data_IF_373358209497
#
_entry.id   IF_373358209497
#
_cell.length_a   1.000
_cell.length_b   1.000
_cell.length_c   1.000
_cell.angle_alpha   90.00
_cell.angle_beta   90.00
_cell.angle_gamma   90.00
#
_symmetry.space_group_name_H-M   'P 1'
#
loop_
_entity.id
_entity.type
_entity.pdbx_description
1 polymer ?
#
# COMPACT_ATOMS: atom_id res chain seq x y z
N UNK A 1 9.62 -7.81 -17.94
CA UNK A 1 8.41 -8.70 -16.73
C UNK A 1 9.21 -9.12 -15.46
N UNK A 2 8.67 -8.06 -14.48
CA UNK A 2 9.32 -8.47 -13.20
C UNK A 2 8.65 -9.49 -12.84
N UNK A 3 9.71 -10.36 -11.93
CA UNK A 3 9.53 -11.52 -11.71
C UNK A 3 8.41 -11.74 -10.26
N UNK A 4 7.21 -12.14 -10.33
CA UNK A 4 6.30 -12.38 -8.93
C UNK A 4 6.78 -13.61 -8.52
N UNK A 5 6.85 -13.62 -7.26
CA UNK A 5 7.24 -15.15 -6.44
C UNK A 5 6.07 -15.18 -5.43
N UNK A 6 5.05 -15.87 -6.22
CA UNK A 6 4.21 -16.83 -5.18
C UNK A 6 4.34 -18.01 -4.23
N UNK A 7 4.53 -17.76 -3.06
CA UNK A 7 4.98 -18.99 -2.35
C UNK A 7 3.71 -19.69 -1.63
N UNK A 8 3.34 -20.85 -1.85
CA UNK A 8 2.36 -21.97 -0.86
C UNK A 8 3.23 -22.15 0.12
N UNK A 9 2.62 -22.23 1.38
CA UNK A 9 2.78 -22.91 2.48
C UNK A 9 4.57 -22.72 2.81
N UNK A 10 4.79 -21.88 3.90
CA UNK A 10 5.76 -21.64 4.79
C UNK A 10 7.26 -21.79 3.76
N UNK A 11 7.26 -21.71 2.86
CA UNK A 11 8.79 -22.07 1.74
C UNK A 11 8.98 -20.69 1.15
N UNK A 12 10.10 -19.76 1.72
CA UNK A 12 10.44 -18.49 0.87
C UNK A 12 11.75 -19.52 -0.60
N UNK A 13 11.02 -18.66 -1.06
CA UNK A 13 11.72 -19.70 -2.41
C UNK A 13 13.02 -18.17 -2.35
N UNK A 14 14.13 -18.74 -3.36
CA UNK A 14 15.07 -17.97 -3.45
C UNK A 14 14.98 -16.40 -4.36
N UNK A 15 15.21 -15.53 -4.07
CA UNK A 15 14.76 -14.45 -3.77
C UNK A 15 15.21 -13.50 -4.47
N UNK A 16 14.55 -12.48 -5.75
CA UNK A 16 14.70 -11.28 -6.36
C UNK A 16 14.29 -10.16 -5.66
N UNK A 17 14.69 -10.59 -4.09
CA UNK A 17 14.51 -8.97 -3.39
C UNK A 17 15.63 -9.24 -2.43
N UNK A 18 15.92 -10.26 -2.19
CA UNK A 18 17.67 -10.54 -1.24
C UNK A 18 18.76 -10.23 -2.11
N UNK A 19 19.24 -9.30 -2.53
CA UNK A 19 20.32 -8.95 -3.18
C UNK A 19 21.61 -7.87 -2.06
N UNK A 20 22.62 -7.74 -2.45
CA UNK A 20 24.04 -7.06 -1.77
C UNK A 20 23.56 -5.77 -2.23
N UNK A 21 23.37 -4.80 -1.30
CA UNK A 21 23.35 -2.83 -2.04
C UNK A 21 24.67 -2.49 -0.47
N UNK A 22 25.02 -1.63 -1.32
CA UNK A 22 26.50 -0.90 -0.77
C UNK A 22 26.27 0.60 -1.10
N UNK A 23 26.31 1.52 0.06
CA UNK A 23 26.15 3.15 -0.06
C UNK A 23 27.73 3.29 -0.67
N UNK A 24 28.01 3.64 -1.91
CA UNK A 24 29.03 4.32 -2.77
C UNK A 24 28.89 5.91 -3.03
N UNK A 25 30.32 6.14 -2.98
CA UNK A 25 30.72 7.41 -3.43
C UNK A 25 30.16 7.85 -4.78
N UNK A 26 29.82 9.37 -4.96
CA UNK A 26 29.35 9.73 -6.45
C UNK A 26 30.85 10.98 -6.81
N UNK A 27 31.22 10.36 -8.31
CA UNK A 27 31.75 11.42 -8.78
C UNK A 27 31.25 12.24 -10.11
N UNK A 28 31.58 13.53 -10.11
CA UNK A 28 31.07 14.28 -11.07
C UNK A 28 32.02 14.50 -12.03
N UNK A 29 32.03 14.34 -13.43
CA UNK A 29 32.49 15.15 -14.76
C UNK A 29 31.95 16.18 -15.00
N UNK A 30 32.58 17.02 -15.55
CA UNK A 30 32.35 18.67 -16.67
C UNK A 30 31.87 17.95 -18.54
N UNK A 31 30.77 18.22 -18.59
CA UNK A 31 30.95 18.16 -20.40
C UNK A 31 31.94 17.97 -21.09
N UNK A 32 32.41 17.08 -21.97
CA UNK A 32 33.56 17.38 -22.39
C UNK A 32 34.98 16.86 -21.61
N UNK A 33 35.25 16.83 -20.48
CA UNK A 33 36.00 16.56 -19.42
C UNK A 33 36.27 15.04 -19.14
N UNK A 34 37.39 14.60 -19.04
CA UNK A 34 37.47 13.35 -18.85
C UNK A 34 38.20 13.01 -17.44
N UNK A 35 38.20 14.01 -16.44
CA UNK A 35 38.24 14.15 -15.20
C UNK A 35 36.83 13.78 -14.28
N UNK A 36 36.94 13.14 -13.36
CA UNK A 36 36.57 12.99 -12.60
C UNK A 36 36.92 13.42 -11.10
N UNK A 37 35.24 14.03 -10.34
CA UNK A 37 35.44 15.59 -9.03
C UNK A 37 35.01 14.25 -8.05
N UNK A 38 35.28 14.15 -7.08
CA UNK A 38 34.58 14.06 -5.93
C UNK A 38 33.66 14.83 -4.97
N UNK A 39 32.47 13.83 -5.31
CA UNK A 39 31.35 14.91 -4.40
C UNK A 39 31.29 14.42 -3.56
N UNK A 40 31.17 15.50 -2.55
CA UNK A 40 31.46 15.20 -0.92
C UNK A 40 30.32 14.36 -0.51
N UNK A 41 30.50 13.56 0.63
CA UNK A 41 29.40 12.50 0.91
C UNK A 41 28.41 13.32 1.82
N UNK A 42 28.64 14.53 2.29
CA UNK A 42 27.85 15.57 2.89
C UNK A 42 26.65 16.08 1.92
N UNK A 43 27.09 16.39 0.87
CA UNK A 43 26.04 16.45 -0.23
C UNK A 43 25.53 15.51 -0.49
N UNK A 44 26.01 14.18 -1.29
CA UNK A 44 25.15 13.30 -1.92
C UNK A 44 25.99 11.75 -1.95
N UNK A 45 25.34 10.56 -1.95
CA UNK A 45 26.26 9.52 -1.81
C UNK A 45 24.42 8.52 -2.54
N UNK A 46 25.61 7.60 -3.29
CA UNK A 46 24.56 6.30 -3.91
C UNK A 46 23.99 5.28 -3.13
N UNK A 47 22.95 4.75 -3.00
CA UNK A 47 23.12 3.06 -3.15
C UNK A 47 22.81 2.66 -4.70
N UNK A 48 23.99 1.59 -4.35
CA UNK A 48 24.46 0.49 -5.81
C UNK A 48 23.94 -0.64 -5.32
N UNK A 49 23.68 -1.68 -5.94
CA UNK A 49 23.19 -2.76 -6.06
C UNK A 49 24.68 -3.75 -6.43
N UNK A 50 25.11 -4.52 -5.90
CA UNK A 50 26.74 -4.62 -5.94
C UNK A 50 26.49 -5.96 -6.87
N UNK A 51 25.49 -6.70 -7.30
CA UNK A 51 25.52 -8.09 -8.00
C UNK A 51 25.55 -7.93 -9.45
N UNK A 52 24.47 -6.29 -9.93
CA UNK A 52 24.56 -5.79 -11.30
C UNK A 52 25.26 -4.65 -11.35
N UNK A 53 25.85 -3.83 -10.70
CA UNK A 53 26.57 -2.93 -10.14
C UNK A 53 25.46 -1.23 -11.05
N UNK A 54 24.35 -1.57 -10.35
CA UNK A 54 22.97 -0.69 -10.79
C UNK A 54 22.75 0.04 -9.90
N UNK A 55 22.63 1.52 -10.21
CA UNK A 55 22.46 2.57 -8.95
C UNK A 55 20.74 2.91 -8.69
N UNK A 56 20.43 2.48 -7.39
CA UNK A 56 19.26 2.01 -7.05
C UNK A 56 18.65 3.41 -6.45
N UNK A 57 19.47 4.25 -5.96
CA UNK A 57 19.17 5.74 -5.30
C UNK A 57 19.95 6.58 -5.10
N UNK A 58 20.12 7.93 -5.51
CA UNK A 58 21.20 9.02 -5.11
C UNK A 58 20.35 9.80 -4.09
N UNK A 59 20.68 9.74 -3.13
CA UNK A 59 20.66 10.66 -1.64
C UNK A 59 20.98 11.44 -1.06
N UNK A 60 20.80 12.60 0.03
CA UNK A 60 21.57 13.57 1.18
C UNK A 60 22.39 12.68 2.18
N UNK A 61 23.10 13.05 2.56
CA UNK A 61 24.14 12.10 4.16
C UNK A 61 22.78 11.99 5.64
N UNK A 62 21.50 12.40 5.34
CA UNK A 62 20.54 12.17 6.09
C UNK A 62 19.82 10.69 6.09
N UNK A 63 19.95 10.34 4.64
CA UNK A 63 19.66 9.47 4.32
C UNK A 63 20.17 8.04 4.72
N UNK A 64 18.97 7.25 5.46
CA UNK A 64 19.72 5.55 5.74
C UNK A 64 18.75 4.72 4.68
N UNK A 65 19.40 4.21 4.43
CA UNK A 65 19.01 3.00 3.56
C UNK A 65 18.67 1.65 4.77
N UNK A 66 17.49 0.70 4.13
CA UNK A 66 17.06 -0.37 5.25
C UNK A 66 16.99 -0.90 4.22
N UNK A 67 17.88 -2.28 4.37
CA UNK A 67 17.97 -3.44 3.22
C UNK A 67 16.62 -3.96 3.07
N UNK A 68 15.87 -4.49 1.83
CA UNK A 68 14.71 -5.32 1.70
C UNK A 68 14.79 -6.29 3.02
N UNK A 69 15.55 -6.69 2.81
CA UNK A 69 16.32 -8.82 3.52
C UNK A 69 15.77 -8.25 5.22
N UNK A 70 16.23 -7.25 5.44
CA UNK A 70 15.88 -6.35 7.01
C UNK A 70 14.44 -6.38 7.16
N UNK A 71 13.43 -6.03 6.18
CA UNK A 71 12.10 -5.87 6.70
C UNK A 71 11.68 -6.42 6.22
N UNK A 72 11.92 -7.24 5.12
CA UNK A 72 11.24 -9.20 4.95
C UNK A 72 11.23 -9.93 6.44
N UNK A 73 12.32 -9.95 7.01
CA UNK A 73 12.78 -11.03 7.82
C UNK A 73 12.27 -9.77 8.81
N UNK A 74 12.38 -8.58 9.30
CA UNK A 74 11.66 -8.58 10.76
C UNK A 74 9.89 -8.42 10.40
N UNK A 75 9.43 -7.87 9.53
CA UNK A 75 8.00 -8.88 8.92
C UNK A 75 7.71 -9.73 9.59
N UNK A 76 8.30 -10.73 8.79
CA UNK A 76 8.16 -12.11 8.68
C UNK A 76 8.04 -12.47 10.23
N UNK A 77 9.61 -12.70 11.37
CA UNK A 77 9.41 -12.46 12.91
C UNK A 77 8.18 -12.04 13.49
N UNK A 78 8.02 -10.99 12.81
CA UNK A 78 6.66 -9.99 13.90
C UNK A 78 5.49 -10.91 13.16
N UNK A 79 5.07 -11.70 12.26
CA UNK A 79 4.40 -12.50 12.04
C UNK A 79 4.08 -13.62 12.66
N UNK A 80 5.35 -14.27 12.72
CA UNK A 80 5.58 -15.56 13.11
C UNK A 80 4.97 -14.92 15.25
N UNK A 81 5.88 -14.01 15.35
CA UNK A 81 5.70 -13.75 16.85
C UNK A 81 4.38 -12.95 17.42
N UNK A 82 3.58 -12.66 16.47
CA UNK A 82 2.26 -12.37 16.55
C UNK A 82 1.32 -13.47 17.19
N UNK A 83 1.51 -14.85 17.50
CA UNK A 83 1.05 -16.06 17.31
C UNK A 83 -0.66 -15.65 16.81
N UNK A 84 -0.55 -15.01 15.77
CA UNK A 84 -1.95 -14.41 14.99
C UNK A 84 -2.86 -15.76 14.47
N UNK A 85 -1.74 -16.70 13.16
CA UNK A 85 -2.25 -17.41 12.70
C UNK A 85 -0.66 -18.24 12.15
N UNK A 86 -0.07 -19.46 11.55
CA UNK A 86 0.81 -19.90 10.69
C UNK A 86 0.11 -20.36 9.70
N UNK A 87 -1.29 -20.36 8.80
CA UNK A 87 -1.23 -20.21 8.00
C UNK A 87 -1.69 -19.69 7.04
N UNK A 88 -0.78 -19.18 6.33
CA UNK A 88 -0.72 -17.54 5.38
C UNK A 88 0.41 -18.23 4.32
N UNK A 89 -0.28 -16.93 3.38
CA UNK A 89 0.86 -17.16 2.37
C UNK A 89 1.08 -16.06 1.82
N UNK A 90 2.44 -15.68 1.35
CA UNK A 90 3.10 -14.26 1.02
C UNK A 90 4.01 -14.60 -0.29
N UNK A 91 3.30 -13.16 -0.54
CA UNK A 91 3.96 -12.92 -2.13
C UNK A 91 4.73 -11.66 -1.76
N UNK A 92 6.10 -11.71 -2.74
CA UNK A 92 7.21 -10.05 -2.12
C UNK A 92 7.51 -10.24 -3.70
N UNK A 93 7.04 -8.32 -3.81
CA UNK A 93 7.79 -8.23 -5.59
C UNK A 93 8.39 -6.84 -5.21
N UNK A 94 9.34 -6.98 -6.45
CA UNK A 94 10.57 -6.16 -5.98
C UNK A 94 10.30 -4.73 -7.54
N UNK A 95 10.52 -3.98 -7.90
CA UNK A 95 10.44 -2.93 -8.73
C UNK A 95 11.59 -2.14 -9.33
N UNK A 96 11.39 -1.88 -10.36
CA UNK A 96 12.21 -0.68 -11.00
C UNK A 96 14.36 -1.54 -10.27
N UNK A 97 14.30 -2.62 -11.00
CA UNK A 97 15.47 -2.73 -10.85
C UNK A 97 16.11 -3.69 -8.95
N UNK A 98 15.11 -3.57 -8.66
CA UNK A 98 15.41 -3.63 -7.21
C UNK A 98 15.20 -2.40 -5.89
N UNK A 99 14.76 -1.18 -6.73
CA UNK A 99 14.88 -0.09 -6.22
C UNK A 99 13.71 0.28 -5.23
N UNK A 100 12.62 -1.00 -5.12
CA UNK A 100 11.55 -0.74 -4.24
C UNK A 100 10.87 -2.28 -4.07
N UNK A 101 10.09 -2.56 -2.97
CA UNK A 101 9.65 -3.52 -2.59
C UNK A 101 8.42 -3.53 -1.72
N UNK A 102 7.81 -4.71 -2.36
CA UNK A 102 6.04 -4.34 -1.39
C UNK A 102 6.00 -5.95 -0.96
N UNK A 103 5.77 -6.39 -0.16
CA UNK A 103 5.28 -7.75 0.51
C UNK A 103 4.26 -7.45 1.31
N UNK A 104 3.26 -8.82 0.86
CA UNK A 104 2.10 -9.11 1.25
C UNK A 104 2.24 -10.57 2.18
N UNK A 105 1.38 -10.46 3.21
CA UNK A 105 1.10 -11.34 4.03
C UNK A 105 -0.37 -11.88 4.37
N UNK A 106 -0.98 -13.18 3.46
CA UNK A 106 -2.04 -13.38 3.60
C UNK A 106 -2.77 -14.51 4.17
N UNK A 107 -3.70 -14.26 5.48
CA UNK A 107 -3.82 -15.37 6.41
C UNK A 107 -4.98 -16.13 6.21
N UNK A 108 -5.05 -17.64 5.53
CA UNK A 108 -5.97 -18.33 4.85
C UNK A 108 -7.09 -18.53 5.79
N UNK A 109 -6.70 -18.97 7.39
CA UNK A 109 -8.04 -18.73 8.29
C UNK A 109 -8.66 -17.62 8.66
N UNK A 110 -7.75 -16.79 8.59
CA UNK A 110 -8.32 -15.28 9.27
C UNK A 110 -9.28 -14.44 8.36
N UNK A 111 -10.31 -14.83 8.42
CA UNK A 111 -11.79 -14.59 7.37
C UNK A 111 -12.94 -14.47 7.34
N UNK A 112 -13.35 -12.62 7.72
CA UNK A 112 -14.64 -12.73 8.18
C UNK A 112 -15.93 -12.69 6.17
N UNK A 113 -16.81 -12.63 6.79
CA UNK A 113 -18.16 -12.87 5.51
C UNK A 113 -19.47 -11.71 6.12
N UNK A 114 -19.15 -10.29 5.46
CA UNK A 114 -20.24 -9.71 5.76
C UNK A 114 -21.39 -9.71 5.28
N UNK A 115 -21.68 -10.42 3.92
CA UNK A 115 -22.12 -10.63 3.32
C UNK A 115 -22.20 -12.76 3.07
N UNK A 116 -23.50 -12.92 2.23
CA UNK A 116 -23.54 -14.26 2.05
C UNK A 116 -22.24 -14.46 0.78
N UNK A 117 -21.30 -15.55 0.44
CA UNK A 117 -20.20 -15.21 -0.17
C UNK A 117 -19.10 -14.16 -0.71
N UNK A 118 -19.61 -13.62 0.26
CA UNK A 118 -18.61 -11.98 0.37
C UNK A 118 -17.72 -12.01 1.06
N UNK A 119 -16.27 -12.56 1.05
CA UNK A 119 -14.81 -12.88 2.01
C UNK A 119 -14.04 -12.21 2.36
N UNK A 120 -13.87 -11.53 3.27
CA UNK A 120 -12.42 -10.97 3.67
C UNK A 120 -11.84 -11.06 4.42
N UNK A 121 -10.36 -11.28 3.65
CA UNK A 121 -9.66 -11.58 4.78
C UNK A 121 -8.32 -10.93 5.42
N UNK A 122 -7.41 -11.06 6.48
CA UNK A 122 -6.92 -10.43 6.99
C UNK A 122 -5.61 -10.58 5.95
N UNK A 123 -4.89 -9.50 6.15
CA UNK A 123 -3.79 -9.49 5.22
C UNK A 123 -2.83 -8.41 5.81
N UNK A 124 -1.27 -8.33 5.77
CA UNK A 124 -0.62 -7.72 6.43
C UNK A 124 0.14 -7.06 4.57
N UNK A 125 0.64 -5.90 4.71
CA UNK A 125 1.46 -5.48 3.48
C UNK A 125 2.24 -4.44 3.99
N UNK A 126 3.41 -4.33 3.38
CA UNK A 126 4.59 -3.71 3.40
C UNK A 126 5.51 -3.30 2.74
N UNK A 127 5.85 -1.89 2.30
CA UNK A 127 6.54 -1.37 1.73
C UNK A 127 8.19 -0.52 1.98
N UNK A 128 9.07 -1.08 1.17
CA UNK A 128 10.57 -0.38 1.49
C UNK A 128 11.33 0.73 0.13
N UNK A 129 11.47 1.20 -0.38
CA UNK A 129 12.47 1.76 -0.87
C UNK A 129 13.72 2.11 -0.64
N UNK A 130 14.67 2.22 -2.03
CA UNK A 130 16.57 2.58 -1.94
C UNK A 130 16.26 3.96 -2.77
N UNK A 131 15.22 4.30 -3.61
CA UNK A 131 14.92 5.88 -4.55
C UNK A 131 14.26 7.02 -3.73
N UNK A 132 13.98 6.35 -2.10
CA UNK A 132 13.25 7.43 -1.62
C UNK A 132 11.81 7.93 -1.96
N UNK A 133 11.04 6.97 -3.02
CA UNK A 133 9.93 7.29 -3.55
C UNK A 133 8.91 6.63 -2.42
N UNK A 134 9.36 5.56 -1.57
CA UNK A 134 8.77 5.15 -0.77
C UNK A 134 9.44 5.39 0.56
N UNK A 135 8.46 5.59 1.76
CA UNK A 135 8.59 5.73 2.86
C UNK A 135 8.63 3.82 3.42
N UNK A 136 9.15 3.01 4.29
CA UNK A 136 8.87 2.20 5.22
C UNK A 136 7.31 2.59 5.82
N UNK A 137 6.56 1.18 5.22
CA UNK A 137 5.48 1.28 5.89
C UNK A 137 5.25 -0.09 6.16
N UNK A 138 4.40 -0.43 6.98
CA UNK A 138 3.67 -1.91 7.38
C UNK A 138 2.30 -1.36 7.35
N UNK A 139 1.16 -1.82 7.30
CA UNK A 139 -0.95 -1.88 7.31
C UNK A 139 -1.03 -3.11 7.42
N UNK A 140 -1.75 -3.43 8.64
CA UNK A 140 -2.60 -4.41 8.51
C UNK A 140 -3.66 -4.46 8.10
N UNK A 141 -5.00 -5.12 7.32
CA UNK A 141 -5.72 -4.89 6.86
C UNK A 141 -7.30 -6.25 6.41
N UNK A 142 -8.43 -5.31 6.16
CA UNK A 142 -9.18 -6.96 5.13
C UNK A 142 -8.62 -6.71 3.61
N UNK A 143 -8.51 -8.21 2.85
CA UNK A 143 -8.74 -7.75 1.86
C UNK A 143 -9.88 -8.89 1.43
N UNK A 144 -10.35 -8.20 0.85
CA UNK A 144 -11.68 -8.78 -0.23
C UNK A 144 -11.58 -9.70 -0.99
N UNK A 145 -11.87 -11.03 -1.17
CA UNK A 145 -11.35 -11.81 -1.90
C UNK A 145 -12.06 -11.82 -3.22
N UNK A 146 -13.29 -11.64 -3.56
CA UNK A 146 -13.91 -11.52 -4.91
C UNK A 146 -13.31 -10.66 -6.16
N UNK A 147 -12.95 -9.48 -5.31
CA UNK A 147 -12.04 -8.80 -6.31
C UNK A 147 -10.67 -7.95 -5.67
N UNK A 148 -10.21 -8.78 -4.51
CA UNK A 148 -8.92 -8.37 -3.78
C UNK A 148 -8.43 -7.17 -3.82
N UNK A 149 -9.48 -6.02 -3.27
CA UNK A 149 -9.70 -4.91 -2.56
C UNK A 149 -9.13 -5.33 -1.77
N UNK A 150 -8.36 -4.22 -1.34
CA UNK A 150 -7.79 -3.92 0.02
C UNK A 150 -9.12 -2.74 0.62
N UNK A 151 -9.33 -3.75 1.66
CA UNK A 151 -10.41 -3.50 2.78
C UNK A 151 -9.37 -2.30 3.26
N UNK A 152 -9.03 -1.51 3.48
CA UNK A 152 -8.67 -0.38 4.69
C UNK A 152 -9.65 0.66 5.15
N UNK A 153 -10.40 0.29 6.36
CA UNK A 153 -11.14 0.86 7.44
C UNK A 153 -9.73 1.42 8.20
N UNK A 154 -10.64 3.15 7.88
CA UNK A 154 -9.04 4.34 8.92
C UNK A 154 -9.04 3.94 9.92
N UNK A 155 -10.02 3.45 11.28
CA UNK A 155 -9.82 3.11 11.96
C UNK A 155 -9.44 1.91 12.40
N UNK A 156 -9.33 0.85 12.06
CA UNK A 156 -8.85 -0.74 12.10
C UNK A 156 -7.93 -1.08 11.31
N UNK A 157 -6.92 -0.33 11.16
CA UNK A 157 -5.77 -0.35 10.29
C UNK A 157 -4.77 -0.15 11.45
N UNK A 158 -3.73 -1.09 11.59
CA UNK A 158 -2.65 -0.78 12.37
C UNK A 158 -1.42 -0.77 11.22
N UNK A 159 -0.97 0.52 11.59
CA UNK A 159 -0.08 0.92 10.51
C UNK A 159 1.34 1.48 11.01
N UNK A 160 2.34 0.98 10.58
CA UNK A 160 3.66 1.73 11.09
C UNK A 160 4.43 2.45 9.71
N UNK A 161 4.71 3.56 9.78
CA UNK A 161 5.43 4.44 8.77
C UNK A 161 6.72 4.78 9.35
N UNK A 162 8.08 4.91 9.03
CA UNK A 162 9.19 5.90 9.17
C UNK A 162 9.85 6.09 7.91
N UNK A 163 10.22 7.47 8.03
CA UNK A 163 11.24 8.22 7.58
C UNK A 163 12.26 7.41 6.90
N UNK A 164 13.31 6.49 5.81
CA UNK A 164 14.70 6.52 6.20
C UNK A 164 15.49 7.36 6.32
N UNK A 165 15.43 8.64 7.13
CA UNK A 165 16.18 9.37 7.84
C UNK A 165 16.39 8.93 9.60
N UNK A 166 15.48 8.68 9.68
CA UNK A 166 15.18 8.32 11.68
C UNK A 166 15.33 6.97 11.37
N UNK A 167 16.09 6.32 12.77
CA UNK A 167 16.49 4.68 13.19
C UNK A 167 14.91 4.26 13.12
N UNK A 168 14.94 3.67 12.07
CA UNK A 168 13.39 2.55 11.91
C UNK A 168 13.37 1.51 12.93
N UNK A 169 12.65 1.58 14.02
CA UNK A 169 12.46 0.23 14.80
C UNK A 169 11.21 -0.12 14.24
N UNK A 170 11.68 -1.68 13.94
CA UNK A 170 11.14 -2.90 13.26
C UNK A 170 10.45 -3.65 14.82
N UNK A 171 10.89 -3.88 15.27
CA UNK A 171 10.36 -4.63 16.37
C UNK A 171 9.24 -4.17 17.20
N UNK A 172 8.78 -3.28 16.57
CA UNK A 172 7.37 -3.35 17.71
C UNK A 172 6.38 -3.73 16.58
N UNK A 173 6.41 -4.28 15.40
CA UNK A 173 5.76 -4.64 14.17
C UNK A 173 4.64 -5.74 14.86
N UNK A 174 4.74 -6.37 15.85
CA UNK A 174 4.45 -8.05 16.18
C UNK A 174 3.10 -7.18 17.18
N UNK A 175 3.50 -6.85 17.93
CA UNK A 175 2.19 -5.94 18.31
C UNK A 175 0.99 -5.12 17.61
N UNK A 176 1.86 -4.57 16.65
CA UNK A 176 0.88 -4.00 15.84
C UNK A 176 -0.22 -4.97 14.85
N UNK A 177 0.06 -5.88 14.66
CA UNK A 177 -0.32 -7.12 13.74
C UNK A 177 -1.22 -7.62 14.65
N UNK A 178 -0.97 -7.91 16.08
CA UNK A 178 -2.19 -8.62 16.90
C UNK A 178 -3.20 -7.21 17.18
N UNK A 179 -2.70 -6.05 17.73
CA UNK A 179 -3.66 -4.78 17.35
C UNK A 179 -4.18 -4.22 15.83
N UNK A 180 -4.10 -4.87 15.27
CA UNK A 180 -4.50 -4.86 13.59
C UNK A 180 -5.68 -5.85 13.64
N UNK A 181 -5.13 -7.23 13.89
CA UNK A 181 -6.22 -8.52 13.81
C UNK A 181 -7.36 -8.24 14.25
N UNK A 182 -6.93 -7.61 15.98
CA UNK A 182 -7.86 -7.28 17.11
C UNK A 182 -8.81 -6.29 16.14
N UNK A 183 -8.75 -5.33 15.89
CA UNK A 183 -9.39 -4.35 14.93
C UNK A 183 -9.90 -4.79 13.71
N UNK A 184 -9.11 -5.62 13.47
CA UNK A 184 -9.89 -6.32 11.77
C UNK A 184 -11.16 -7.39 12.22
N UNK A 185 -11.26 -8.19 13.26
CA UNK A 185 -12.45 -9.01 14.04
C UNK A 185 -13.61 -8.50 14.31
N UNK A 186 -13.07 -6.97 14.64
CA UNK A 186 -14.47 -5.82 15.44
C UNK A 186 -15.32 -5.36 14.03
N UNK A 187 -14.29 -5.44 12.85
CA UNK A 187 -15.09 -4.95 11.58
C UNK A 187 -16.39 -5.38 10.93
N UNK A 188 -16.07 -7.07 11.14
CA UNK A 188 -17.54 -7.57 10.88
C UNK A 188 -19.08 -7.07 10.96
N UNK A 189 -19.08 -6.15 12.23
CA UNK A 189 -20.48 -5.97 12.54
C UNK A 189 -20.53 -4.49 11.92
N UNK A 190 -19.42 -3.52 11.91
CA UNK A 190 -19.33 -2.18 10.74
C UNK A 190 -19.81 -2.75 9.26
N UNK A 191 -19.42 -3.67 8.88
CA UNK A 191 -19.66 -3.94 7.45
C UNK A 191 -20.68 -4.72 7.45
N UNK A 192 -21.76 -5.23 8.51
CA UNK A 192 -23.37 -5.07 7.91
C UNK A 192 -23.81 -4.21 8.32
N UNK A 193 -23.59 -3.10 8.90
CA UNK A 193 -24.16 -1.86 9.09
C UNK A 193 -24.35 -1.12 7.73
N UNK A 194 -23.11 -1.63 6.86
CA UNK A 194 -23.15 -0.57 5.62
C UNK A 194 -23.54 -1.75 4.59
N UNK A 195 -23.90 -2.82 5.09
CA UNK A 195 -24.83 -3.19 4.05
C UNK A 195 -26.75 -3.13 4.24
N UNK A 196 -27.16 -2.44 5.52
CA UNK A 196 -28.34 -2.26 5.47
C UNK A 196 -28.39 -0.45 5.50
N UNK A 197 -27.36 0.04 5.35
CA UNK A 197 -27.39 1.75 4.75
C UNK A 197 -27.96 1.64 3.59
N UNK A 198 -28.61 2.56 2.97
CA UNK A 198 -29.15 2.66 1.79
C UNK A 198 -27.86 3.82 1.00
N UNK A 199 -27.39 3.62 0.32
CA UNK A 199 -26.92 4.99 -0.48
C UNK A 199 -27.52 4.72 -1.91
N UNK A 200 -28.37 5.78 -2.87
CA UNK A 200 -28.68 5.77 -3.76
C UNK A 200 -27.55 6.33 -4.73
N UNK A 201 -27.37 6.63 -6.18
CA UNK A 201 -26.80 7.06 -7.20
C UNK A 201 -26.23 8.64 -7.19
N UNK A 202 -27.36 9.34 -6.45
CA UNK A 202 -26.92 10.59 -6.90
C UNK A 202 -26.11 10.92 -5.16
N UNK A 203 -26.27 10.11 -4.19
CA UNK A 203 -25.36 10.23 -2.74
C UNK A 203 -24.23 9.69 -3.36
N UNK A 204 -24.07 8.55 -3.91
CA UNK A 204 -22.60 7.82 -4.70
C UNK A 204 -21.68 9.51 -5.15
N UNK A 205 -22.52 9.82 -6.60
CA UNK A 205 -21.88 10.65 -6.94
C UNK A 205 -21.69 12.00 -5.99
N UNK A 206 -22.33 12.19 -5.26
CA UNK A 206 -22.03 13.38 -4.23
C UNK A 206 -20.73 13.37 -3.55
N UNK A 207 -20.84 12.16 -2.94
CA UNK A 207 -19.48 11.83 -2.16
C UNK A 207 -18.20 11.45 -3.02
N UNK A 208 -18.31 11.24 -4.07
CA UNK A 208 -17.44 10.84 -4.96
C UNK A 208 -17.01 12.66 -5.21
N UNK A 209 -17.61 12.95 -5.47
CA UNK A 209 -17.17 14.87 -6.07
C UNK A 209 -16.75 15.31 -4.95
N UNK A 210 -17.50 15.38 -3.78
CA UNK A 210 -16.57 16.23 -2.73
C UNK A 210 -15.72 15.37 -1.61
N UNK A 211 -15.74 14.40 -2.04
CA UNK A 211 -14.49 13.77 -0.93
C UNK A 211 -13.51 12.87 -1.89
N UNK A 212 -13.42 13.14 -2.91
CA UNK A 212 -12.34 12.36 -3.61
C UNK A 212 -12.05 13.19 -5.29
N UNK A 213 -12.88 14.22 -5.59
CA UNK A 213 -13.12 14.55 -6.75
C UNK A 213 -12.22 15.94 -7.28
N UNK A 214 -12.66 16.45 -6.11
CA UNK A 214 -12.10 17.78 -5.78
C UNK A 214 -10.98 18.38 -6.02
N UNK A 215 -10.98 19.27 -7.44
CA UNK A 215 -10.01 19.63 -7.89
C UNK A 215 -9.61 21.11 -6.84
N UNK A 216 -8.15 21.64 -6.29
CA UNK A 216 -7.83 22.54 -6.06
C UNK A 216 -8.10 23.98 -7.07
N UNK A 217 -9.37 25.08 -6.93
CA UNK A 217 -8.74 26.03 -7.54
C UNK A 217 -8.93 27.19 -6.80
N UNK A 218 -7.86 28.46 -7.40
CA UNK A 218 -7.68 29.51 -6.81
C UNK A 218 -9.03 30.76 -6.77
N UNK A 219 -10.05 30.16 -7.67
CA UNK A 219 -11.51 30.86 -7.52
C UNK A 219 -12.61 29.84 -6.87
N UNK A 220 -13.30 30.23 -6.28
CA UNK A 220 -14.91 30.18 -5.34
C UNK A 220 -15.38 29.20 -6.19
N UNK A 221 -15.11 28.65 -7.39
CA UNK A 221 -15.86 27.76 -7.97
C UNK A 221 -15.01 26.22 -7.78
N UNK A 222 -15.98 25.73 -7.50
CA UNK A 222 -15.06 24.18 -7.36
C UNK A 222 -15.73 23.53 -8.50
N UNK A 223 -14.31 22.79 -8.38
CA UNK A 223 -14.07 22.24 -10.37
C UNK A 223 -13.50 20.50 -9.30
N UNK A 224 -14.07 19.94 -10.49
CA UNK A 224 -14.09 17.87 -10.24
C UNK A 224 -13.14 17.65 -11.35
N UNK A 225 -12.30 16.58 -10.87
CA UNK A 225 -11.81 15.69 -12.04
C UNK A 225 -12.63 14.61 -12.97
N UNK A 226 -13.19 15.01 -13.59
CA UNK A 226 -14.21 14.39 -14.01
C UNK A 226 -13.97 13.14 -14.83
N UNK A 227 -12.93 12.91 -15.01
CA UNK A 227 -12.42 11.53 -15.63
C UNK A 227 -12.51 10.51 -14.61
N UNK A 228 -12.14 10.92 -13.15
CA UNK A 228 -11.89 9.94 -12.50
C UNK A 228 -13.47 9.72 -11.24
N UNK A 229 -14.10 11.07 -11.66
CA UNK A 229 -15.36 10.73 -11.00
C UNK A 229 -16.43 9.88 -11.97
N UNK A 230 -16.11 9.89 -12.98
CA UNK A 230 -16.75 8.70 -14.12
C UNK A 230 -15.94 7.56 -14.00
N UNK A 231 -14.97 7.19 -13.67
CA UNK A 231 -14.37 5.51 -13.55
C UNK A 231 -14.88 5.24 -12.04
N UNK A 232 -14.81 6.15 -10.41
CA UNK A 232 -15.93 6.15 -9.48
C UNK A 232 -17.00 5.61 -9.64
N UNK A 233 -18.09 6.39 -11.20
CA UNK A 233 -19.07 6.06 -10.87
C UNK A 233 -19.18 4.74 -11.71
N UNK A 234 -18.23 4.17 -12.34
CA UNK A 234 -18.44 2.98 -13.20
C UNK A 234 -18.10 1.77 -12.35
N UNK A 235 -17.00 2.15 -11.42
CA UNK A 235 -16.72 0.84 -9.95
C UNK A 235 -18.17 0.91 -9.26
N UNK A 236 -18.75 2.21 -9.22
CA UNK A 236 -20.38 1.75 -7.85
C UNK A 236 -21.30 1.14 -8.57
N UNK A 237 -21.72 1.19 -10.32
CA UNK A 237 -22.28 0.82 -10.83
C UNK A 237 -22.46 -1.01 -10.81
N UNK A 238 -20.80 -1.46 -11.11
CA UNK A 238 -20.46 -2.31 -11.13
C UNK A 238 -20.88 -2.93 -9.88
N UNK A 239 -20.50 -2.60 -8.53
CA UNK A 239 -20.76 -2.92 -6.95
C UNK A 239 -21.99 -3.29 -7.16
N UNK A 240 -22.70 -2.18 -7.10
CA UNK A 240 -24.10 -1.95 -6.87
C UNK A 240 -24.61 -3.06 -7.27
N UNK A 241 -24.87 -3.42 -8.68
CA UNK A 241 -25.39 -4.63 -9.07
C UNK A 241 -24.99 -5.84 -8.34
N UNK A 242 -24.11 -6.71 -7.90
CA UNK A 242 -23.88 -7.41 -7.06
C UNK A 242 -24.02 -7.28 -5.82
N UNK A 243 -24.25 -6.34 -4.83
CA UNK A 243 -23.86 -5.71 -3.65
C UNK A 243 -25.44 -5.00 -3.22
N UNK A 244 -26.12 -4.73 -3.61
CA UNK A 244 -27.24 -3.94 -3.56
C UNK A 244 -27.23 -1.83 -3.53
N UNK A 245 -27.73 -1.41 -3.30
CA UNK A 245 -27.99 -0.12 -3.18
C UNK A 245 -27.44 0.33 -1.68
N UNK A 246 -26.17 0.21 -1.63
CA UNK A 246 -26.14 0.19 0.10
C UNK A 246 -24.31 1.16 0.02
N UNK A 247 -23.96 1.25 1.24
CA UNK A 247 -22.50 2.19 1.87
C UNK A 247 -21.50 1.06 1.36
N UNK A 248 -21.86 -0.51 1.81
CA UNK A 248 -20.78 -1.81 1.37
C UNK A 248 -20.11 -1.35 -0.15
N UNK A 249 -21.38 -1.62 -1.14
CA UNK A 249 -20.99 -1.33 -2.82
C UNK A 249 -20.37 -0.24 -2.81
N UNK A 250 -20.47 0.96 -1.94
CA UNK A 250 -20.06 2.44 -2.36
C UNK A 250 -18.71 2.40 -1.66
N UNK A 251 -18.31 1.48 -0.63
CA UNK A 251 -17.07 1.34 0.07
C UNK A 251 -16.12 0.72 -0.74
N UNK A 252 -16.87 -0.59 -1.56
CA UNK A 252 -15.81 -1.63 -2.38
C UNK A 252 -15.78 -0.65 -3.40
N UNK A 253 -16.59 0.16 -4.33
CA UNK A 253 -16.29 0.58 -5.74
C UNK A 253 -14.85 1.31 -5.10
N UNK A 254 -15.05 2.36 -3.85
CA UNK A 254 -13.57 3.01 -3.79
C UNK A 254 -12.20 2.15 -3.36
N UNK A 255 -12.09 1.25 -2.86
CA UNK A 255 -11.45 0.38 -2.92
C UNK A 255 -11.34 -0.24 -4.34
N UNK A 256 -12.02 -0.82 -4.78
CA UNK A 256 -11.78 -1.13 -6.50
C UNK A 256 -10.89 -0.52 -7.45
N UNK A 257 -11.31 1.04 -7.30
CA UNK A 257 -10.51 2.06 -8.09
C UNK A 257 -9.26 2.00 -7.53
N UNK A 258 -9.22 2.03 -6.39
CA UNK A 258 -7.50 2.21 -5.14
C UNK A 258 -7.08 1.13 -6.19
N UNK A 259 -7.09 0.10 -6.21
CA UNK A 259 -5.87 -1.56 -6.38
C UNK A 259 -6.32 -1.58 -7.87
N UNK A 260 -6.97 -1.30 -8.36
CA UNK A 260 -7.09 -1.47 -9.60
C UNK A 260 -6.11 -0.36 -10.88
N UNK A 261 -4.90 -0.90 -11.31
CA UNK A 261 -4.09 0.71 -11.36
C UNK A 261 -3.34 0.44 -13.05
N UNK A 262 -3.81 -1.17 -13.40
CA UNK A 262 -3.17 -1.32 -14.41
C UNK A 262 -2.95 -1.02 -15.72
N UNK A 263 -3.52 0.62 -16.31
CA UNK A 263 -3.75 1.37 -16.84
C UNK A 263 -2.09 2.61 -16.54
N UNK A 264 -1.46 2.74 -15.22
CA UNK A 264 -1.15 3.26 -14.86
C UNK A 264 0.59 3.51 -15.81
N UNK A 265 1.31 4.05 -15.53
CA UNK A 265 2.28 4.17 -15.98
C UNK A 265 3.43 3.70 -14.97
N UNK A 266 2.83 3.72 -13.51
CA UNK A 266 3.52 3.32 -12.30
C UNK A 266 2.85 2.65 -11.91
N UNK A 267 1.71 1.49 -11.77
CA UNK A 267 0.41 0.65 -11.28
C UNK A 267 0.81 0.73 -9.57
N UNK A 268 1.89 -0.18 -9.18
CA UNK A 268 2.66 0.10 -8.01
C UNK A 268 2.31 1.21 -6.72
N UNK A 269 2.96 2.14 -7.47
CA UNK A 269 3.11 3.68 -7.05
C UNK A 269 1.46 4.44 -6.81
N UNK A 270 0.62 4.50 -8.13
CA UNK A 270 -0.64 4.59 -8.05
C UNK A 270 -1.52 3.89 -7.42
N UNK A 271 -1.51 2.87 -7.20
CA UNK A 271 -2.21 1.83 -5.81
C UNK A 271 -1.80 2.80 -4.90
N UNK A 272 -0.79 2.98 -4.54
CA UNK A 272 -0.49 2.67 -3.33
C UNK A 272 -0.74 4.50 -2.57
N UNK A 273 -0.97 5.33 -3.79
CA UNK A 273 -1.34 6.70 -3.55
C UNK A 273 -2.69 6.73 -3.48
N UNK A 274 -3.61 6.18 -3.99
CA UNK A 274 -4.84 6.05 -4.47
C UNK A 274 -5.34 5.09 -2.65
N UNK A 275 -4.83 4.24 -2.43
CA UNK A 275 -5.21 3.32 -1.11
C UNK A 275 -4.99 4.44 -0.06
N UNK A 276 -3.46 5.16 -0.03
CA UNK A 276 -3.38 6.27 1.13
C UNK A 276 -4.45 7.64 0.75
N UNK A 277 -4.75 8.15 0.07
CA UNK A 277 -6.07 8.86 -0.31
C UNK A 277 -7.33 8.24 0.63
N UNK A 278 -7.86 7.00 -0.13
CA UNK A 278 -8.72 6.52 0.52
C UNK A 278 -9.15 6.57 2.17
N UNK A 279 -7.72 5.85 3.14
CA UNK A 279 -7.31 6.15 4.28
C UNK A 279 -7.83 7.20 4.80
N UNK A 280 -7.19 7.87 4.37
CA UNK A 280 -7.96 9.66 4.75
C UNK A 280 -9.61 10.01 4.39
N UNK A 281 -9.96 10.20 3.25
CA UNK A 281 -11.40 9.76 3.05
C UNK A 281 -12.44 9.34 3.40
N UNK A 282 -11.82 8.02 4.30
CA UNK A 282 -12.72 7.31 5.12
C UNK A 282 -12.82 7.82 6.43
N UNK A 283 -11.70 8.74 6.93
CA UNK A 283 -11.55 9.19 8.42
C UNK A 283 -12.51 10.86 8.21
N UNK A 284 -13.09 11.27 6.66
CA UNK A 284 -13.77 12.26 7.00
C UNK A 284 -15.33 12.40 7.39
N UNK A 285 -15.97 13.63 7.85
CA UNK A 285 -17.23 13.50 8.28
C UNK A 285 -18.43 13.40 6.93
N UNK A 286 -17.67 13.10 5.94
CA UNK A 286 -18.44 13.19 4.55
C UNK A 286 -18.77 11.33 4.35
N UNK A 287 -18.16 10.17 4.68
CA UNK A 287 -17.87 9.33 4.72
C UNK A 287 -18.84 8.63 6.02
N UNK A 288 -19.10 9.12 6.85
CA UNK A 288 -20.20 8.96 8.51
C UNK A 288 -21.49 9.62 8.00
N UNK A 289 -21.38 10.37 6.98
CA UNK A 289 -22.88 11.06 6.98
C UNK A 289 -23.81 10.33 5.41
N UNK A 290 -22.81 9.58 5.02
CA UNK A 290 -23.28 8.46 3.71
C UNK A 290 -23.59 7.07 4.77
#
# INVERSE_FOLDING_TARGET
MDGVTVIGNNTLALDNWSFPVETVNLTASKDGDCNLYDVPQSMARAIMRTDTNEVLGVHGSKYKAIKHDDVVNSVMDAVKNSAVSNDYDTNIEVFDNGAKLRGTVDFNDLVIEPAVGDYVRFRVQFFNSYDSSWAFQQSAFGLRLWCLNGCTHADTVANTWAKHTTNVNVEGSSKKIQAGLDAFMTTKDIYKSWITTHVDDEMAETFFKHSMCRVPNKTSTFKWNERMLDNLMSCWYADKKSLGSNKWALYNACTYWASHTQESKSPANTQRLRENQLAKVFKQSNWHRV
#
